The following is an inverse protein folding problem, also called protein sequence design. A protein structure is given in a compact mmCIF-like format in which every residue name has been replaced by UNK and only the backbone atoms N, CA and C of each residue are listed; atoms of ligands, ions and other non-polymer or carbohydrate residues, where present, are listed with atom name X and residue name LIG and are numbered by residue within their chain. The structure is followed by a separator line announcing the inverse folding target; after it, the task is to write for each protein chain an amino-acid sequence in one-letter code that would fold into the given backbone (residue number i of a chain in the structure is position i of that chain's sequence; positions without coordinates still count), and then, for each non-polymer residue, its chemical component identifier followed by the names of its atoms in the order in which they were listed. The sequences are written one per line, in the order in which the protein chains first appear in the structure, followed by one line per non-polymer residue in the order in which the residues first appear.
data_IF_487976655250
#
_entry.id   IF_487976655250
#
_cell.length_a   1.000
_cell.length_b   1.000
_cell.length_c   1.000
_cell.angle_alpha   90.00
_cell.angle_beta   90.00
_cell.angle_gamma   90.00
#
_symmetry.space_group_name_H-M   'P 1'
#
loop_
_entity.id
_entity.type
_entity.pdbx_description
1 polymer ?
#
# COMPACT_ATOMS: atom_id res chain seq x y z
N UNK A 1 -0.60 -3.28 23.37
CA UNK A 1 -0.21 -1.86 23.26
C UNK A 1 -0.54 -1.68 25.01
N UNK A 2 0.79 -1.50 25.54
CA UNK A 2 0.35 -1.06 27.52
C UNK A 2 0.75 0.34 27.51
N UNK A 3 0.02 1.18 28.06
CA UNK A 3 0.60 2.44 28.55
C UNK A 3 1.13 2.20 30.10
N UNK A 4 2.13 3.09 30.48
CA UNK A 4 2.31 3.48 31.59
C UNK A 4 3.34 4.93 31.52
N UNK A 5 2.94 5.28 32.71
CA UNK A 5 3.33 6.66 33.61
C UNK A 5 4.03 6.24 34.17
N UNK A 6 5.52 7.35 33.59
CA UNK A 6 6.41 6.98 34.64
C UNK A 6 7.23 9.11 35.16
N UNK A 7 6.76 8.66 36.40
CA UNK A 7 7.01 9.67 37.31
C UNK A 7 8.62 10.88 36.92
N UNK A 8 9.87 9.36 36.43
CA UNK A 8 11.03 9.85 36.30
C UNK A 8 11.29 10.19 34.99
N UNK A 9 10.48 10.27 33.64
CA UNK A 9 10.98 10.36 32.92
C UNK A 9 10.75 11.87 32.24
N UNK A 10 12.39 12.68 31.32
CA UNK A 10 11.79 13.51 31.30
C UNK A 10 11.30 14.41 29.59
N UNK A 11 11.19 12.86 28.62
CA UNK A 11 10.32 12.95 27.59
C UNK A 11 9.70 11.37 27.44
N UNK A 12 8.89 12.29 26.63
CA UNK A 12 7.53 10.48 26.36
C UNK A 12 8.08 10.08 25.62
N UNK A 13 8.56 8.78 25.65
CA UNK A 13 9.21 7.95 24.36
C UNK A 13 8.25 6.55 24.66
N UNK A 14 8.75 5.88 23.16
CA UNK A 14 8.00 4.38 22.80
C UNK A 14 9.43 3.33 23.34
N UNK A 15 9.51 2.86 23.89
CA UNK A 15 10.70 1.65 24.53
C UNK A 15 9.92 0.44 24.39
N UNK A 16 10.01 -0.66 23.81
CA UNK A 16 10.41 -1.86 23.99
C UNK A 16 8.83 -2.71 24.15
N UNK A 17 7.96 -1.98 23.43
CA UNK A 17 6.44 -2.24 23.17
C UNK A 17 5.55 -1.47 24.30
N UNK A 18 6.35 -0.47 25.07
CA UNK A 18 6.08 0.10 25.90
C UNK A 18 5.41 2.03 25.89
N UNK A 19 4.44 2.65 25.85
CA UNK A 19 4.45 4.16 25.52
C UNK A 19 4.43 4.84 26.27
N UNK A 20 5.46 5.35 27.13
CA UNK A 20 5.97 6.01 28.20
C UNK A 20 5.67 7.57 28.05
N UNK A 21 4.32 7.74 29.23
CA UNK A 21 4.19 9.22 28.69
C UNK A 21 4.37 9.26 30.30
N UNK A 22 4.34 10.84 29.99
CA UNK A 22 4.84 11.97 31.24
C UNK A 22 3.63 12.27 32.08
N UNK A 23 3.73 12.44 33.51
CA UNK A 23 3.18 11.87 34.65
C UNK A 23 2.28 13.84 34.56
N UNK A 24 1.52 13.91 34.64
CA UNK A 24 0.94 15.65 34.83
C UNK A 24 1.36 16.30 33.74
N UNK A 25 1.78 15.56 32.60
CA UNK A 25 1.69 17.33 31.54
C UNK A 25 0.59 18.14 30.92
N UNK A 26 0.04 19.09 30.82
CA UNK A 26 -1.05 19.64 30.28
C UNK A 26 -0.95 19.21 28.79
N UNK A 27 0.35 19.00 28.05
CA UNK A 27 0.49 18.39 26.23
C UNK A 27 0.22 17.07 26.20
N UNK A 28 -0.31 15.86 27.56
CA UNK A 28 -0.72 14.48 27.59
C UNK A 28 -1.21 14.25 26.90
N UNK A 29 -2.81 14.31 25.83
CA UNK A 29 -3.26 14.90 25.44
C UNK A 29 -3.09 14.90 24.09
N UNK A 30 -2.19 15.93 24.03
CA UNK A 30 -1.70 16.05 22.26
C UNK A 30 -0.63 14.97 21.84
N UNK A 31 0.27 14.18 22.93
CA UNK A 31 1.08 13.32 22.84
C UNK A 31 0.49 11.80 22.21
N UNK A 32 -0.48 11.99 23.36
CA UNK A 32 -1.67 10.67 22.55
C UNK A 32 -2.46 10.66 21.00
N UNK A 33 -2.34 11.87 20.91
CA UNK A 33 -3.05 12.18 19.53
C UNK A 33 -2.21 12.30 18.41
N UNK A 34 -0.45 12.20 18.70
CA UNK A 34 0.45 12.08 17.65
C UNK A 34 0.57 10.75 17.79
N UNK A 35 0.79 9.80 18.77
CA UNK A 35 0.74 8.05 18.75
C UNK A 35 -0.62 7.27 18.57
N UNK A 36 -1.38 8.54 18.25
CA UNK A 36 -3.15 7.70 17.47
C UNK A 36 -2.89 7.65 16.47
N UNK A 37 -2.79 8.90 15.91
CA UNK A 37 -2.30 9.35 14.49
C UNK A 37 -1.37 8.74 13.28
N UNK A 38 -0.48 8.46 13.93
CA UNK A 38 0.89 6.90 13.75
C UNK A 38 0.11 5.50 13.54
N UNK A 39 -1.11 5.66 14.87
CA UNK A 39 -1.49 4.15 14.90
C UNK A 39 -2.61 3.65 13.97
N UNK A 40 -3.42 5.02 13.43
CA UNK A 40 -4.71 4.75 12.29
C UNK A 40 -3.96 4.53 11.45
N UNK A 41 -2.87 5.12 10.88
CA UNK A 41 -2.01 5.49 9.69
C UNK A 41 -1.68 3.55 9.36
N UNK A 42 -0.77 3.18 10.17
CA UNK A 42 -0.98 1.93 10.38
C UNK A 42 -1.81 0.67 10.03
N UNK A 43 -2.68 1.37 10.65
CA UNK A 43 -4.09 0.38 10.14
C UNK A 43 -4.57 0.57 8.91
N UNK A 44 -5.22 1.86 8.34
CA UNK A 44 -5.01 2.17 7.01
C UNK A 44 -4.28 1.77 6.44
N UNK A 45 -3.11 1.63 6.18
CA UNK A 45 -2.25 1.09 5.36
C UNK A 45 -2.06 -0.52 5.53
N UNK A 46 -2.41 -1.26 6.49
CA UNK A 46 -3.14 -2.59 6.82
C UNK A 46 -4.17 -3.12 5.60
N UNK A 47 -5.10 -2.24 5.80
CA UNK A 47 -6.51 -2.76 4.89
C UNK A 47 -6.19 -2.55 3.47
N UNK A 48 -4.93 -1.38 3.00
CA UNK A 48 -4.36 -1.47 1.96
C UNK A 48 -3.75 -2.90 0.95
N UNK A 49 -2.86 -2.80 2.07
CA UNK A 49 -2.30 -4.18 2.24
C UNK A 49 -3.16 -5.25 1.82
N UNK A 50 -4.11 -5.50 2.62
CA UNK A 50 -5.32 -6.37 2.32
C UNK A 50 -5.97 -6.99 1.35
N UNK A 51 -6.11 -5.54 1.00
CA UNK A 51 -6.99 -4.93 -0.69
C UNK A 51 -5.97 -5.54 -1.57
N UNK A 52 -4.85 -4.82 -1.64
CA UNK A 52 -4.08 -5.48 -3.20
C UNK A 52 -3.06 -7.13 -2.57
N UNK A 53 -3.03 -7.84 -1.88
CA UNK A 53 -3.03 -9.07 -1.40
C UNK A 53 -4.23 -9.83 -2.27
N UNK A 54 -5.43 -9.30 -2.36
CA UNK A 54 -6.72 -9.99 -2.71
C UNK A 54 -6.47 -9.66 -3.82
N UNK A 55 -6.02 -8.81 -4.52
CA UNK A 55 -6.50 -8.51 -5.88
C UNK A 55 -4.96 -9.31 -6.17
N UNK A 56 -3.97 -9.62 -5.49
CA UNK A 56 -2.82 -10.70 -6.19
C UNK A 56 -3.07 -12.19 -6.46
N UNK A 57 -3.67 -12.67 -5.07
CA UNK A 57 -4.62 -14.15 -5.43
C UNK A 57 -5.33 -14.21 -6.53
N UNK A 58 -6.42 -13.25 -7.36
CA UNK A 58 -6.94 -13.39 -7.91
C UNK A 58 -6.47 -13.19 -8.98
N UNK A 59 -5.33 -12.98 -9.22
CA UNK A 59 -4.42 -13.17 -10.43
C UNK A 59 -3.40 -14.21 -10.35
N UNK A 60 -3.23 -14.87 -9.40
CA UNK A 60 -2.22 -15.99 -9.35
C UNK A 60 -2.24 -17.36 -10.43
N UNK A 61 -3.68 -17.32 -10.60
CA UNK A 61 -4.10 -18.55 -11.64
C UNK A 61 -3.20 -18.17 -13.15
N UNK A 62 -3.47 -16.33 -13.09
CA UNK A 62 -2.88 -16.07 -14.84
C UNK A 62 -1.27 -16.00 -14.68
N UNK A 63 -0.41 -16.09 -13.62
CA UNK A 63 1.08 -16.61 -13.65
C UNK A 63 1.36 -17.75 -13.44
N UNK A 64 0.25 -18.75 -13.02
CA UNK A 64 0.91 -20.47 -13.37
C UNK A 64 0.18 -20.65 -14.96
N UNK A 65 -0.21 -20.35 -15.72
CA UNK A 65 -0.64 -20.22 -16.92
C UNK A 65 0.26 -19.89 -18.01
N UNK A 66 0.78 -18.88 -17.82
CA UNK A 66 1.44 -18.05 -18.22
C UNK A 66 3.43 -18.82 -17.78
N UNK A 67 3.89 -19.26 -16.48
CA UNK A 67 4.73 -19.99 -15.85
C UNK A 67 4.70 -21.71 -17.00
N UNK A 68 3.80 -22.19 -16.92
CA UNK A 68 3.28 -23.46 -17.59
C UNK A 68 3.78 -23.57 -18.90
N UNK A 69 3.78 -21.85 -19.91
CA UNK A 69 3.37 -22.28 -21.51
C UNK A 69 2.12 -21.98 -22.00
N UNK A 70 1.04 -22.74 -21.07
CA UNK A 70 0.01 -23.11 -21.57
C UNK A 70 -0.98 -21.52 -22.44
N UNK A 71 -1.98 -21.99 -22.84
CA UNK A 71 -2.59 -20.70 -23.63
C UNK A 71 -3.37 -20.25 -22.44
N UNK A 72 -3.07 -18.81 -22.36
CA UNK A 72 -3.97 -17.84 -21.31
C UNK A 72 -5.02 -18.15 -21.28
N UNK A 73 -5.58 -18.33 -20.25
CA UNK A 73 -7.08 -18.40 -19.92
C UNK A 73 -7.90 -17.55 -20.09
N UNK A 74 -7.47 -16.60 -19.35
CA UNK A 74 -7.84 -15.05 -19.45
C UNK A 74 -8.44 -14.24 -20.52
N UNK A 75 -10.08 -13.57 -20.64
CA UNK A 75 -10.00 -13.12 -21.76
C UNK A 75 -10.13 -11.47 -21.93
N UNK A 76 -9.57 -10.80 -23.23
CA UNK A 76 -9.63 -9.53 -22.91
C UNK A 76 -10.60 -8.42 -22.02
N UNK A 77 -11.58 -8.98 -22.07
CA UNK A 77 -12.52 -7.87 -21.07
C UNK A 77 -12.47 -8.07 -19.74
N UNK A 78 -11.98 -9.35 -19.57
CA UNK A 78 -11.84 -9.70 -17.99
C UNK A 78 -9.99 -9.12 -17.99
N UNK A 79 -8.92 -8.81 -18.18
CA UNK A 79 -8.03 -7.98 -18.34
C UNK A 79 -8.39 -6.46 -18.06
N UNK A 80 -8.89 -6.25 -19.38
CA UNK A 80 -9.53 -4.85 -18.67
C UNK A 80 -10.46 -4.59 -17.23
N UNK A 81 -10.69 -5.27 -17.09
CA UNK A 81 -11.72 -5.34 -15.69
C UNK A 81 -11.01 -5.60 -14.80
N UNK A 82 -9.78 -6.31 -14.41
CA UNK A 82 -8.72 -6.26 -13.67
C UNK A 82 -7.39 -5.25 -13.79
N UNK A 83 -7.60 -4.66 -14.81
CA UNK A 83 -7.21 -3.54 -15.09
C UNK A 83 -7.44 -2.25 -13.98
N UNK A 84 -8.40 -1.87 -14.39
CA UNK A 84 -9.52 -1.09 -13.85
C UNK A 84 -9.41 -1.01 -12.32
N UNK A 85 -9.63 -2.52 -11.54
CA UNK A 85 -9.63 -3.26 -10.20
C UNK A 85 -8.30 -2.19 -10.10
N UNK A 86 -6.86 -2.57 -10.62
CA UNK A 86 -6.11 -2.30 -10.03
C UNK A 86 -5.99 -0.95 -10.39
N UNK A 87 -5.82 0.45 -11.39
CA UNK A 87 -6.04 1.66 -11.12
C UNK A 87 -6.85 2.07 -10.41
N UNK A 88 -7.80 0.98 -9.62
CA UNK A 88 -8.82 1.78 -8.42
C UNK A 88 -8.32 2.06 -7.62
N UNK A 89 -7.62 0.56 -6.85
CA UNK A 89 -6.66 0.65 -5.97
C UNK A 89 -5.34 1.58 -5.80
N UNK A 90 -4.83 1.66 -6.87
CA UNK A 90 -3.77 3.20 -6.71
C UNK A 90 -4.29 3.50 -6.69
N UNK A 91 -5.07 4.49 -7.01
CA UNK A 91 -5.88 5.79 -6.98
C UNK A 91 -6.29 6.11 -5.62
N UNK A 92 -7.14 4.91 -4.64
CA UNK A 92 -7.22 4.84 -3.19
C UNK A 92 -5.69 4.72 -2.67
N UNK A 93 -4.91 4.28 -2.80
CA UNK A 93 -3.56 4.25 -2.20
C UNK A 93 -3.32 6.02 -2.11
N UNK A 94 -3.28 6.08 -3.75
CA UNK A 94 -2.32 7.80 -3.76
C UNK A 94 -3.26 8.85 -3.17
N UNK A 95 -4.30 8.80 -3.17
CA UNK A 95 -5.06 9.99 -2.20
C UNK A 95 -4.82 9.68 -0.59
N UNK A 96 -4.58 8.51 -0.19
CA UNK A 96 -4.39 8.21 1.33
C UNK A 96 -3.12 8.60 1.51
N UNK A 97 -2.09 8.39 0.30
CA UNK A 97 -0.57 8.32 0.47
C UNK A 97 -0.40 9.82 0.95
N UNK A 98 -0.85 11.21 0.43
CA UNK A 98 -0.68 12.24 1.20
C UNK A 98 -0.89 12.91 3.00
N UNK A 99 -1.88 11.40 3.28
CA UNK A 99 -1.87 11.51 4.63
C UNK A 99 -0.01 10.45 5.45
N UNK A 100 0.43 9.97 4.71
CA UNK A 100 1.89 9.05 5.21
C UNK A 100 3.05 10.08 5.63
N UNK A 101 2.53 11.20 4.40
CA UNK A 101 3.82 12.57 4.84
C UNK A 101 3.55 13.14 6.48
N UNK A 102 4.23 13.65 7.18
CA UNK A 102 4.28 14.48 8.34
C UNK A 102 3.38 15.66 8.30
N UNK A 103 1.91 15.47 9.41
CA UNK A 103 1.11 16.25 8.99
C UNK A 103 1.47 17.85 9.37
N UNK A 104 1.08 18.84 8.62
CA UNK A 104 1.53 19.90 9.32
C UNK A 104 1.16 20.31 10.39
N UNK A 105 0.55 19.97 11.34
CA UNK A 105 0.11 20.23 12.76
C UNK A 105 1.53 20.04 13.49
N UNK A 106 2.13 18.97 12.89
CA UNK A 106 3.45 19.30 13.90
C UNK A 106 4.59 19.84 13.30
N UNK A 107 4.51 20.41 12.72
CA UNK A 107 5.64 22.02 12.20
C UNK A 107 6.28 22.52 13.39
N UNK A 108 5.77 23.25 13.92
CA UNK A 108 5.59 24.08 15.00
C UNK A 108 6.07 23.53 15.93
N UNK A 109 6.23 22.25 16.55
CA UNK A 109 6.03 21.33 17.73
C UNK A 109 7.07 20.15 17.52
N UNK A 110 8.44 20.46 17.76
CA UNK A 110 9.28 19.29 16.91
C UNK A 110 9.44 18.03 18.33
N UNK A 111 8.72 18.77 19.65
CA UNK A 111 8.67 17.23 20.48
C UNK A 111 7.74 16.21 19.88
N UNK A 112 6.71 16.91 19.39
CA UNK A 112 5.76 16.19 18.81
C UNK A 112 5.31 15.45 18.06
N UNK A 113 6.42 16.03 16.76
CA UNK A 113 7.35 15.41 15.34
C UNK A 113 7.88 14.75 15.52
N UNK A 114 8.99 14.19 16.80
CA UNK A 114 9.83 13.33 16.97
C UNK A 114 9.19 12.21 17.35
N UNK A 115 7.68 12.80 18.39
CA UNK A 115 7.13 11.15 18.94
C UNK A 115 6.46 10.20 17.88
N UNK A 116 5.58 11.17 17.18
CA UNK A 116 5.29 10.67 15.90
C UNK A 116 6.05 9.86 15.02
N UNK A 117 7.06 10.50 14.46
CA UNK A 117 8.03 9.82 13.85
C UNK A 117 8.69 8.52 14.06
N UNK A 118 8.87 8.24 15.71
CA UNK A 118 9.67 7.59 15.95
C UNK A 118 8.45 6.37 16.53
N UNK A 119 6.68 6.58 16.46
CA UNK A 119 5.54 6.24 16.19
C UNK A 119 5.75 5.56 15.16
N UNK A 120 5.69 6.39 14.23
CA UNK A 120 5.54 5.59 12.83
C UNK A 120 6.98 4.09 12.14
N UNK A 121 8.15 5.07 12.58
CA UNK A 121 9.19 3.90 12.89
C UNK A 121 8.70 2.32 13.48
N UNK A 122 8.26 2.64 14.58
CA UNK A 122 7.91 1.46 14.72
C UNK A 122 6.79 0.71 14.60
N UNK A 123 5.88 1.18 13.89
CA UNK A 123 4.60 0.18 12.72
C UNK A 123 5.40 0.60 11.49
N UNK A 124 6.66 0.70 11.22
CA UNK A 124 7.41 0.29 9.93
C UNK A 124 6.89 0.51 8.96
N UNK A 125 5.96 1.82 9.06
CA UNK A 125 5.32 2.44 8.06
C UNK A 125 5.82 3.07 6.55
N UNK A 126 7.01 3.75 6.86
CA UNK A 126 7.65 3.87 5.29
C UNK A 126 8.44 2.67 4.74
N UNK A 127 8.66 1.54 5.41
CA UNK A 127 8.66 0.01 4.98
C UNK A 127 7.93 -0.32 4.30
N UNK A 128 6.71 -0.39 5.09
CA UNK A 128 5.63 -1.23 4.45
C UNK A 128 4.91 -0.64 3.48
N UNK A 129 4.88 0.53 3.29
CA UNK A 129 4.57 1.94 2.13
C UNK A 129 5.33 1.40 1.08
N UNK A 130 6.55 0.94 1.20
CA UNK A 130 7.82 0.43 0.09
C UNK A 130 7.50 -0.59 -0.73
N UNK A 131 7.42 -1.85 0.23
CA UNK A 131 6.95 -3.03 -0.05
C UNK A 131 5.45 -3.45 -0.59
N UNK A 132 4.38 -2.39 -0.31
CA UNK A 132 3.28 -2.02 -1.12
C UNK A 132 3.39 -1.84 -2.40
N UNK A 133 4.21 -0.62 -2.37
CA UNK A 133 4.24 -0.07 -3.58
C UNK A 133 4.86 -0.58 -5.16
N UNK A 134 6.22 -1.60 -4.42
CA UNK A 134 6.44 -2.16 -5.14
C UNK A 134 6.11 -3.43 -5.57
N UNK A 135 5.06 -4.05 -5.16
CA UNK A 135 4.24 -5.06 -5.06
C UNK A 135 2.88 -4.96 -6.22
N UNK A 136 2.40 -3.41 -5.94
CA UNK A 136 1.22 -2.64 -7.15
C UNK A 136 2.25 -2.65 -8.19
N UNK A 137 3.56 -2.12 -8.00
CA UNK A 137 4.65 -2.10 -9.75
C UNK A 137 4.31 -3.42 -10.69
N UNK A 138 4.46 -4.17 -9.64
CA UNK A 138 4.66 -5.88 -10.57
C UNK A 138 3.39 -6.29 -11.01
N UNK A 139 1.97 -6.33 -10.47
CA UNK A 139 0.48 -6.27 -10.19
C UNK A 139 0.57 -5.61 -11.77
N UNK A 140 0.86 -3.94 -11.87
CA UNK A 140 0.41 -3.16 -12.82
C UNK A 140 1.30 -3.76 -14.46
N UNK A 141 2.49 -4.08 -14.18
CA UNK A 141 3.71 -4.45 -15.09
C UNK A 141 2.86 -5.92 -16.24
N UNK A 142 2.63 -7.08 -14.73
CA UNK A 142 1.66 -7.52 -15.35
C UNK A 142 0.53 -7.80 -16.34
N UNK A 143 -0.66 -7.04 -15.70
CA UNK A 143 -1.30 -6.72 -16.67
C UNK A 143 -1.32 -6.04 -17.81
N UNK A 144 -0.24 -5.09 -18.11
CA UNK A 144 0.20 -4.39 -19.37
C UNK A 144 0.76 -5.41 -20.22
N UNK A 145 1.99 -6.35 -19.69
CA UNK A 145 2.43 -7.51 -20.04
C UNK A 145 0.63 -8.39 -21.17
N UNK A 146 0.10 -8.71 -20.23
CA UNK A 146 -1.13 -9.51 -20.41
C UNK A 146 -2.27 -8.92 -21.60
N UNK A 147 -2.21 -7.59 -21.55
CA UNK A 147 -3.07 -6.39 -22.78
C UNK A 147 -2.02 -6.66 -23.85
N UNK A 148 -0.76 -6.48 -23.65
CA UNK A 148 0.29 -6.35 -24.81
C UNK A 148 -0.13 -7.50 -25.64
N UNK A 149 -0.35 -9.12 -24.96
CA UNK A 149 -0.21 -10.57 -25.51
C UNK A 149 -1.72 -10.53 -26.24
N UNK A 150 -2.68 -9.81 -25.39
CA UNK A 150 -4.05 -9.75 -26.20
C UNK A 150 -4.25 -8.81 -27.50
N UNK A 151 -3.72 -8.11 -27.79
CA UNK A 151 -3.48 -7.38 -28.50
C UNK A 151 -2.71 -7.82 -30.06
N UNK A 152 -1.83 -8.47 -30.10
CA UNK A 152 -0.79 -9.05 -30.80
C UNK A 152 -1.93 -10.25 -31.41
N UNK A 153 -2.75 -11.10 -31.10
CA UNK A 153 -3.59 -11.80 -31.82
C UNK A 153 -4.53 -11.31 -32.99
N UNK A 154 -5.06 -9.75 -32.69
CA UNK A 154 -5.60 -8.71 -33.91
C UNK A 154 -4.75 -8.56 -35.39
N UNK A 155 -3.64 -8.13 -34.92
CA UNK A 155 -2.90 -8.42 -36.18
C UNK A 155 -2.61 -9.56 -36.95
N UNK A 156 -2.27 -10.70 -36.21
CA UNK A 156 -2.22 -11.83 -37.02
C UNK A 156 -3.84 -12.62 -38.02
N UNK A 157 -4.98 -12.42 -37.04
CA UNK A 157 -6.19 -12.39 -37.57
C UNK A 157 -6.10 -11.18 -38.92
N UNK A 158 -5.75 -10.72 -38.77
CA UNK A 158 -5.93 -9.15 -39.73
C UNK A 158 -5.31 -9.92 -41.13
N UNK A 159 -3.87 -10.13 -40.59
CA UNK A 159 -3.26 -10.71 -41.70
C UNK A 159 -3.70 -11.86 -42.45
N UNK A 160 -4.47 -12.73 -41.67
CA UNK A 160 -5.17 -14.35 -42.34
C UNK A 160 -6.19 -14.24 -42.96
N UNK A 161 -6.62 -12.78 -42.44
CA UNK A 161 -8.10 -12.23 -43.41
C UNK A 161 -7.62 -11.53 -44.72
N UNK A 162 -6.31 -11.22 -44.94
CA UNK A 162 -5.99 -10.66 -46.46
C UNK A 162 -5.13 -12.35 -47.10
N UNK A 163 -4.81 -12.70 -46.36
CA UNK A 163 -3.79 -14.03 -47.03
C UNK A 163 -5.39 -14.55 -47.61
N UNK A 164 -6.46 -14.80 -47.07
CA UNK A 164 -7.82 -15.50 -47.61
C UNK A 164 -8.07 -14.94 -48.52
N UNK A 165 -8.49 -13.38 -48.52
CA UNK A 165 -8.90 -12.39 -49.30
C UNK A 165 -8.43 -12.45 -50.79
N UNK A 166 -6.71 -12.79 -51.07
CA UNK A 166 -5.95 -12.75 -52.00
C UNK A 166 -5.76 -14.35 -52.90
#
# INVERSE_FOLDING_TARGET
MNYTYSPNSKVSQLKRDRICLIENDPEDTLRKYAISNAMVLSVQLGVWEAALDKYVDSIEYITEDLQSGKKISISRQEVLKRTGQLFSLRHSINLGSDLLDTPDFYWDREDLENLYLQTCNYYSISRRTKVMNEKLNHCLELVDLLSNHLSDKHHIRLEWMIIVLI
#
